data_IF_413812387953
#
_entry.id   IF_413812387953
#
_cell.length_a   1.000
_cell.length_b   1.000
_cell.length_c   1.000
_cell.angle_alpha   90.00
_cell.angle_beta   90.00
_cell.angle_gamma   90.00
#
_symmetry.space_group_name_H-M   'P 1'
#
loop_
_entity.id
_entity.type
_entity.pdbx_description
1 polymer ?
#
# COMPACT_ATOMS: atom_id res chain seq x y z
N UNK A 1 -3.11 -5.14 -10.96
CA UNK A 1 -3.24 -6.11 -11.30
C UNK A 1 -5.30 -5.91 -11.46
N UNK A 2 -5.45 -7.40 -12.35
CA UNK A 2 -6.77 -7.58 -12.89
C UNK A 2 -6.95 -8.75 -11.92
N UNK A 3 -8.71 -8.63 -11.20
CA UNK A 3 -9.21 -9.17 -10.24
C UNK A 3 -9.92 -9.59 -10.85
N UNK A 4 -10.57 -11.56 -10.40
CA UNK A 4 -12.06 -11.89 -10.90
C UNK A 4 -12.82 -10.87 -10.49
N UNK A 5 -13.92 -11.29 -11.36
CA UNK A 5 -14.93 -9.62 -11.57
C UNK A 5 -16.13 -10.64 -10.64
N UNK A 6 -16.22 -11.62 -9.49
CA UNK A 6 -16.89 -12.27 -8.53
C UNK A 6 -16.04 -11.97 -6.88
N UNK A 7 -15.15 -11.44 -7.51
CA UNK A 7 -14.26 -10.93 -6.20
C UNK A 7 -14.27 -9.39 -6.25
N UNK A 8 -14.07 -8.77 -7.33
CA UNK A 8 -13.91 -7.01 -7.14
C UNK A 8 -15.75 -6.70 -7.55
N UNK A 9 -16.35 -7.13 -8.15
CA UNK A 9 -17.44 -6.51 -8.19
C UNK A 9 -18.46 -6.21 -6.96
N UNK A 10 -18.41 -6.98 -5.96
CA UNK A 10 -19.36 -7.53 -5.26
C UNK A 10 -19.19 -6.16 -4.26
N UNK A 11 -17.68 -6.17 -4.02
CA UNK A 11 -16.77 -4.55 -3.07
C UNK A 11 -17.00 -3.32 -3.32
N UNK A 12 -17.03 -3.92 -4.99
CA UNK A 12 -17.23 -2.24 -5.46
C UNK A 12 -18.88 -1.48 -5.15
N UNK A 13 -19.89 -2.81 -5.74
CA UNK A 13 -20.87 -2.01 -5.04
C UNK A 13 -21.10 -1.82 -3.79
N UNK A 14 -20.67 -2.68 -2.69
CA UNK A 14 -21.01 -2.61 -1.53
C UNK A 14 -20.01 -1.36 -0.73
N UNK A 15 -19.24 -0.48 -1.89
CA UNK A 15 -18.78 0.64 -1.37
C UNK A 15 -19.34 1.26 -1.52
N UNK A 16 -20.14 2.05 -2.74
CA UNK A 16 -21.84 2.73 -2.62
C UNK A 16 -21.88 2.81 -1.36
N UNK A 17 -22.44 2.68 -0.43
CA UNK A 17 -23.13 2.19 0.58
C UNK A 17 -22.30 3.29 1.57
N UNK A 18 -20.48 3.34 1.44
CA UNK A 18 -20.01 4.39 2.45
C UNK A 18 -19.38 5.64 1.91
N UNK A 19 -18.95 6.57 2.60
CA UNK A 19 -18.35 7.99 1.64
C UNK A 19 -16.61 7.35 1.42
N UNK A 20 -16.77 6.32 0.21
CA UNK A 20 -15.81 5.81 -0.90
C UNK A 20 -15.66 6.17 -2.33
N UNK A 21 -14.98 6.73 -2.79
CA UNK A 21 -15.03 7.31 -3.97
C UNK A 21 -13.71 6.47 -5.10
N UNK A 22 -13.86 6.48 -5.81
CA UNK A 22 -13.14 5.34 -6.97
C UNK A 22 -12.55 4.02 -6.55
N UNK A 23 -11.56 3.57 -7.56
CA UNK A 23 -11.15 2.23 -7.16
C UNK A 23 -10.34 2.11 -8.12
N UNK A 24 -8.94 1.94 -7.04
CA UNK A 24 -7.59 2.08 -7.58
C UNK A 24 -6.98 0.54 -7.49
N UNK A 25 -7.06 -0.31 -8.36
CA UNK A 25 -6.32 -1.62 -8.30
C UNK A 25 -4.52 -1.46 -7.72
N UNK A 26 -4.07 -2.39 -7.21
CA UNK A 26 -2.55 -2.93 -7.15
C UNK A 26 -2.24 -3.05 -8.09
N UNK A 27 -0.79 -2.10 -8.27
CA UNK A 27 -0.03 -2.20 -9.39
C UNK A 27 1.43 -2.60 -9.48
N UNK A 28 2.03 -3.24 -10.11
CA UNK A 28 3.82 -3.33 -10.09
C UNK A 28 3.71 -5.05 -11.08
N UNK A 29 4.60 -5.38 -10.96
CA UNK A 29 5.82 -6.62 -11.63
C UNK A 29 4.80 -7.74 -10.58
N UNK A 30 4.60 -8.95 -11.34
CA UNK A 30 3.88 -10.03 -10.37
C UNK A 30 5.11 -11.03 -9.46
N UNK A 31 6.67 -10.28 -10.06
CA UNK A 31 7.77 -10.99 -9.46
C UNK A 31 8.08 -9.78 -8.73
N UNK A 32 7.72 -9.12 -7.19
CA UNK A 32 8.52 -7.47 -7.28
C UNK A 32 9.11 -7.95 -5.84
N UNK A 33 10.48 -7.68 -6.11
CA UNK A 33 11.11 -7.74 -4.64
C UNK A 33 10.71 -7.58 -3.39
N UNK A 34 10.16 -6.15 -3.52
CA UNK A 34 8.91 -6.23 -2.38
C UNK A 34 7.59 -5.60 -2.65
N UNK A 35 6.50 -6.17 -1.80
CA UNK A 35 5.04 -5.56 -2.14
C UNK A 35 4.99 -4.35 -0.88
N UNK A 36 4.23 -3.17 -1.40
CA UNK A 36 4.26 -2.26 -0.43
C UNK A 36 2.39 -2.29 0.16
N UNK A 37 2.30 -2.15 0.84
CA UNK A 37 1.17 -1.74 1.30
C UNK A 37 0.54 -0.56 2.49
N UNK A 38 -0.04 -0.06 1.79
CA UNK A 38 -0.26 1.26 2.11
C UNK A 38 -1.18 1.73 2.92
N UNK A 39 -2.39 2.47 3.31
CA UNK A 39 -3.63 2.81 3.83
C UNK A 39 -4.95 2.69 2.46
N UNK A 40 -4.88 3.94 1.84
CA UNK A 40 -6.24 4.00 0.92
C UNK A 40 -5.60 5.10 -0.73
N UNK A 41 -6.26 5.14 -1.22
CA UNK A 41 -5.55 6.02 -2.22
C UNK A 41 -6.14 7.45 -1.76
N UNK A 42 -5.58 8.33 -2.43
CA UNK A 42 -6.12 10.15 -2.38
C UNK A 42 -6.90 9.89 -3.73
N UNK A 43 -7.03 11.25 -3.63
CA UNK A 43 -7.69 12.68 -4.87
C UNK A 43 -7.06 12.01 -6.69
N UNK A 44 -5.51 12.28 -5.97
CA UNK A 44 -4.91 12.38 -7.47
C UNK A 44 -4.89 10.55 -7.79
N UNK A 45 -4.91 9.75 -7.25
CA UNK A 45 -4.59 8.36 -7.28
C UNK A 45 -6.16 7.96 -7.50
N UNK A 46 -6.85 8.48 -7.46
CA UNK A 46 -8.63 7.89 -7.86
C UNK A 46 -8.50 8.57 -9.22
N UNK A 47 -7.81 9.82 -9.45
CA UNK A 47 -7.82 10.55 -11.14
C UNK A 47 -7.16 9.68 -11.99
N UNK A 48 -5.66 9.49 -11.42
CA UNK A 48 -4.97 8.63 -12.34
C UNK A 48 -5.12 7.32 -12.60
N UNK A 49 -6.03 6.26 -11.34
CA UNK A 49 -5.55 5.06 -11.41
C UNK A 49 -4.37 4.58 -10.79
N UNK A 50 -3.67 5.35 -10.75
CA UNK A 50 -2.43 4.69 -10.14
C UNK A 50 -2.28 4.48 -8.56
N UNK A 51 -1.88 3.75 -7.86
CA UNK A 51 -1.30 4.03 -6.30
C UNK A 51 0.00 4.90 -6.40
N UNK A 52 -0.01 5.57 -4.62
CA UNK A 52 0.89 6.61 -4.70
C UNK A 52 1.09 7.20 -6.09
N UNK A 53 0.60 8.11 -6.57
CA UNK A 53 0.73 8.96 -7.80
C UNK A 53 0.72 10.49 -7.12
N UNK A 54 0.26 10.35 -6.13
CA UNK A 54 0.33 12.13 -5.59
C UNK A 54 1.36 12.32 -4.21
N UNK A 55 1.18 13.60 -3.45
CA UNK A 55 2.38 13.95 -3.22
C UNK A 55 2.98 13.30 -2.14
N UNK A 56 2.07 12.08 -1.50
CA UNK A 56 2.68 11.24 -0.82
C UNK A 56 3.72 10.30 -1.82
N UNK A 57 3.25 9.89 -3.31
CA UNK A 57 4.04 8.97 -4.04
C UNK A 57 5.61 9.56 -4.52
N UNK A 58 5.94 10.52 -4.18
CA UNK A 58 6.76 11.45 -4.86
C UNK A 58 7.53 11.55 -3.77
N UNK A 59 7.01 11.12 -2.38
CA UNK A 59 8.38 10.92 -0.97
C UNK A 59 7.92 9.31 -1.34
N UNK A 60 7.23 8.59 -1.35
CA UNK A 60 8.06 6.82 -1.53
C UNK A 60 8.55 6.57 -2.31
N UNK A 61 8.58 7.50 -3.85
CA UNK A 61 9.35 7.44 -4.70
C UNK A 61 11.41 7.54 -4.42
N UNK A 62 11.21 8.83 -3.29
CA UNK A 62 12.59 9.02 -2.73
C UNK A 62 12.90 7.97 -1.61
N UNK A 63 12.27 7.68 -1.17
CA UNK A 63 12.26 7.06 -0.18
C UNK A 63 12.73 5.37 -0.96
N UNK A 64 12.27 4.67 -2.05
CA UNK A 64 12.48 3.62 -2.64
C UNK A 64 14.18 3.68 -3.45
N UNK A 65 14.69 4.40 -3.42
CA UNK A 65 15.81 5.31 -4.12
C UNK A 65 16.89 4.74 -2.91
N UNK A 66 16.53 5.16 -1.45
CA UNK A 66 17.42 5.10 -0.84
C UNK A 66 17.83 3.29 -0.32
N UNK A 67 16.59 2.51 -0.92
CA UNK A 67 16.98 1.26 -0.74
C UNK A 67 17.24 0.75 -2.00
N UNK A 68 17.56 1.34 -2.96
CA UNK A 68 18.36 0.96 -4.17
C UNK A 68 17.08 0.56 -5.56
N UNK A 69 15.73 1.04 -4.91
CA UNK A 69 14.22 0.12 -5.45
C UNK A 69 14.16 1.75 -6.13
N UNK A 70 13.40 0.88 -7.90
CA UNK A 70 12.73 2.09 -8.27
C UNK A 70 10.72 1.49 -8.73
N UNK A 71 10.29 2.16 -8.97
CA UNK A 71 8.95 1.73 -8.92
C UNK A 71 8.44 0.31 -9.91
N UNK A 72 9.43 0.10 -10.62
CA UNK A 72 9.23 -1.39 -11.58
C UNK A 72 10.09 -2.23 -10.56
N UNK A 73 10.64 -2.29 -9.45
CA UNK A 73 11.20 -3.22 -8.83
C UNK A 73 9.91 -3.94 -7.77
N UNK A 74 8.95 -3.13 -7.47
CA UNK A 74 8.06 -3.00 -6.63
C UNK A 74 6.70 -3.04 -6.69
N UNK A 75 5.79 -4.05 -5.98
CA UNK A 75 4.63 -4.30 -6.66
C UNK A 75 3.61 -2.69 -4.97
N UNK A 76 2.93 -2.12 -5.70
CA UNK A 76 2.16 -1.09 -4.74
C UNK A 76 0.50 -1.26 -4.24
N UNK A 77 0.20 -1.32 -3.44
CA UNK A 77 -1.28 -1.40 -3.05
C UNK A 77 -1.44 -0.69 -1.94
N UNK A 78 -2.77 -1.16 -1.65
CA UNK A 78 -3.06 -0.31 -0.25
C UNK A 78 -4.38 -0.90 0.03
N UNK A 79 -4.66 -0.97 1.79
CA UNK A 79 -5.86 -1.94 2.74
C UNK A 79 -7.09 -1.21 2.07
N UNK A 80 -7.16 -0.45 1.61
CA UNK A 80 -8.85 -0.12 0.83
C UNK A 80 -8.43 0.56 -0.55
N UNK A 81 -9.23 0.22 -1.53
CA UNK A 81 -9.19 0.26 -2.65
C UNK A 81 -9.97 2.06 -3.11
N UNK A 82 -10.54 1.81 -2.55
CA UNK A 82 -11.31 3.25 -2.69
C UNK A 82 -10.89 4.43 -1.87
N UNK A 83 -11.12 5.84 -2.57
CA UNK A 83 -10.54 6.48 -1.69
C UNK A 83 -11.75 7.22 -0.24
N UNK A 84 -11.32 7.33 0.94
CA UNK A 84 -12.29 7.54 1.93
C UNK A 84 -12.03 9.07 2.33
N UNK A 85 -13.71 9.66 2.21
CA UNK A 85 -13.61 11.43 2.01
C UNK A 85 -14.55 11.24 3.13
N UNK A 86 -14.83 12.76 3.56
CA UNK A 86 -15.35 13.25 4.46
C UNK A 86 -16.21 14.57 3.51
N UNK A 87 -17.54 14.73 3.71
CA UNK A 87 -17.98 15.67 3.53
C UNK A 87 -18.14 16.87 3.99
N UNK A 88 -17.88 17.89 3.69
CA UNK A 88 -17.23 19.59 4.44
C UNK A 88 -17.64 20.49 3.87
N UNK A 89 -18.55 21.81 4.43
CA UNK A 89 -18.82 22.59 3.85
C UNK A 89 -17.68 23.82 4.38
N UNK A 90 -17.48 24.57 3.18
CA UNK A 90 -16.24 25.60 3.52
C UNK A 90 -16.57 26.84 2.71
N UNK A 91 -16.24 28.13 3.42
CA UNK A 91 -16.58 29.49 2.32
C UNK A 91 -15.07 29.42 1.55
N UNK A 92 -15.18 29.70 0.33
CA UNK A 92 -14.08 29.88 -0.52
C UNK A 92 -13.65 31.67 0.11
N UNK A 93 -12.17 31.45 0.62
CA UNK A 93 -11.92 32.87 1.05
C UNK A 93 -11.98 33.88 0.13
N UNK A 94 -11.73 33.41 -1.68
CA UNK A 94 -11.35 34.20 -2.69
C UNK A 94 -12.79 34.95 -2.99
N UNK A 95 -14.28 34.19 -3.10
CA UNK A 95 -14.89 34.52 -3.60
C UNK A 95 -16.35 34.81 -2.96
N UNK A 96 -16.02 34.07 -1.59
CA UNK A 96 -17.06 34.21 -0.53
C UNK A 96 -18.48 33.07 -0.62
N UNK A 97 -17.95 32.24 -1.69
CA UNK A 97 -19.16 30.92 -2.16
C UNK A 97 -18.82 30.16 -0.87
N UNK A 98 -20.20 29.25 -0.91
CA UNK A 98 -20.44 28.12 -0.37
C UNK A 98 -20.03 26.91 -0.92
N UNK A 99 -19.19 26.16 -0.92
CA UNK A 99 -18.69 24.97 -1.30
C UNK A 99 -18.46 23.91 -0.52
N UNK A 100 -18.90 23.01 -1.00
CA UNK A 100 -19.16 21.41 -0.64
C UNK A 100 -17.79 20.59 -1.03
N UNK A 101 -16.71 20.57 -0.25
CA UNK A 101 -15.62 19.68 -0.82
C UNK A 101 -15.33 18.26 0.22
N UNK A 102 -14.81 17.46 0.04
CA UNK A 102 -14.04 16.25 0.24
C UNK A 102 -12.80 16.06 0.91
N UNK A 103 -12.64 15.95 1.38
CA UNK A 103 -11.20 16.11 2.11
C UNK A 103 -11.27 14.40 2.55
N UNK A 104 -9.74 14.29 2.18
CA UNK A 104 -9.52 12.80 2.55
C UNK A 104 -9.74 12.66 4.01
N UNK A 105 -9.46 11.57 4.59
CA UNK A 105 -9.71 11.08 5.48
C UNK A 105 -8.81 9.32 5.81
N UNK A 106 -9.07 8.85 7.43
CA UNK A 106 -8.61 7.35 7.50
C UNK A 106 -9.90 6.45 7.23
N UNK A 107 -9.48 5.57 6.62
CA UNK A 107 -10.75 4.45 6.24
C UNK A 107 -11.09 4.16 7.76
N UNK A 108 -12.56 3.80 7.89
CA UNK A 108 -12.70 2.98 9.23
C UNK A 108 -12.39 1.52 8.92
N UNK A 109 -12.70 0.63 10.10
CA UNK A 109 -12.22 -0.84 10.25
C UNK A 109 -13.22 -1.43 9.19
N UNK A 110 -14.57 -1.17 9.23
CA UNK A 110 -15.90 -1.58 8.18
C UNK A 110 -15.34 -1.51 6.70
N UNK A 111 -14.96 -0.39 6.44
CA UNK A 111 -14.05 -0.31 5.26
C UNK A 111 -13.21 -1.03 4.74
N UNK A 112 -12.30 -1.17 6.12
CA UNK A 112 -10.56 -1.89 5.90
C UNK A 112 -11.66 -3.04 5.54
N UNK A 113 -12.29 -3.89 6.51
CA UNK A 113 -13.17 -5.28 5.98
C UNK A 113 -13.58 -5.59 5.03
N UNK A 114 -14.39 -4.29 4.55
CA UNK A 114 -15.21 -4.95 2.96
C UNK A 114 -13.99 -4.88 1.86
N UNK A 115 -12.80 -4.53 2.04
CA UNK A 115 -12.23 -4.42 0.88
C UNK A 115 -11.12 -5.59 1.20
N UNK A 116 -11.01 -6.46 2.56
CA UNK A 116 -10.28 -6.92 2.73
C UNK A 116 -9.58 -8.24 1.76
N UNK A 117 -10.83 -9.07 1.28
CA UNK A 117 -10.01 -10.06 0.47
C UNK A 117 -9.33 -9.64 -0.75
N UNK A 118 -9.58 -8.31 -1.12
CA UNK A 118 -8.91 -8.27 -2.43
C UNK A 118 -7.56 -7.89 -2.28
N UNK A 119 -6.75 -7.14 -0.72
CA UNK A 119 -5.50 -7.42 -0.28
C UNK A 119 -5.26 -8.84 -0.30
N UNK A 120 -5.61 -9.71 0.15
CA UNK A 120 -5.48 -10.51 0.46
C UNK A 120 -5.67 -11.82 -1.22
N UNK A 121 -6.20 -11.66 -2.00
CA UNK A 121 -6.26 -12.00 -3.24
C UNK A 121 -4.81 -11.40 -3.62
N UNK A 122 -4.29 -10.45 -3.90
CA UNK A 122 -2.68 -9.47 -4.45
C UNK A 122 -1.74 -10.37 -3.52
N UNK A 123 -1.76 -10.71 -2.36
CA UNK A 123 -0.84 -11.62 -1.68
C UNK A 123 -0.41 -12.44 -1.58
N UNK A 124 -2.02 -13.47 -2.08
CA UNK A 124 -1.78 -14.81 -2.57
C UNK A 124 -1.18 -14.88 -3.75
N UNK A 125 -1.74 -14.08 -4.90
CA UNK A 125 -1.44 -14.27 -6.38
C UNK A 125 0.30 -14.11 -6.59
N UNK A 126 0.62 -13.01 -6.12
CA UNK A 126 1.97 -12.46 -5.58
C UNK A 126 3.20 -13.27 -4.44
N UNK A 127 2.56 -13.85 -3.60
CA UNK A 127 3.54 -14.71 -2.49
C UNK A 127 5.00 -13.37 -2.11
N UNK A 128 5.06 -12.06 -1.89
CA UNK A 128 6.36 -11.31 -1.95
C UNK A 128 7.18 -11.71 -1.26
N UNK A 129 8.70 -12.23 -1.21
CA UNK A 129 9.46 -11.90 -0.23
C UNK A 129 9.69 -11.39 0.87
N UNK A 130 9.14 -10.01 0.55
CA UNK A 130 8.72 -9.21 1.20
C UNK A 130 7.64 -8.43 1.80
N UNK A 131 6.44 -7.94 2.39
CA UNK A 131 6.34 -6.74 2.39
C UNK A 131 6.12 -5.44 3.50
N UNK A 132 6.33 -4.81 2.60
CA UNK A 132 6.76 -2.92 3.38
C UNK A 132 5.07 -2.83 3.31
N UNK A 133 4.72 -2.74 4.62
CA UNK A 133 3.50 -1.65 5.12
C UNK A 133 3.98 0.02 5.49
N UNK A 134 3.21 0.58 4.81
CA UNK A 134 3.53 2.42 5.18
C UNK A 134 2.40 2.96 5.86
N UNK A 135 2.69 3.11 7.41
CA UNK A 135 1.82 3.58 8.12
C UNK A 135 0.47 2.54 8.93
N UNK A 136 -0.24 2.96 9.88
CA UNK A 136 -0.70 2.47 10.91
C UNK A 136 -1.48 1.23 10.07
N UNK A 137 -2.32 1.31 8.82
CA UNK A 137 -4.04 0.85 8.35
C UNK A 137 -3.00 0.04 8.41
N UNK A 138 -1.96 -0.45 6.93
CA UNK A 138 -1.73 -1.63 6.14
C UNK A 138 -1.22 -2.48 7.50
N UNK A 139 -0.28 -2.16 8.32
CA UNK A 139 0.25 -3.01 9.38
C UNK A 139 -1.13 -3.23 10.28
N UNK A 140 -1.66 -2.37 10.57
CA UNK A 140 -2.62 -3.19 11.36
C UNK A 140 -4.04 -4.36 10.89
N UNK A 141 -3.69 -3.98 9.62
CA UNK A 141 -4.06 -4.87 9.09
C UNK A 141 -3.64 -6.43 8.63
N UNK A 142 -2.40 -6.63 8.50
CA UNK A 142 -1.87 -7.76 8.35
C UNK A 142 -1.88 -8.08 9.85
N UNK A 143 -1.42 -7.27 10.69
CA UNK A 143 -0.83 -7.98 12.26
C UNK A 143 -1.44 -7.78 13.32
N UNK A 144 -2.75 -7.02 13.02
CA UNK A 144 -3.90 -6.37 14.20
C UNK A 144 -3.97 -5.67 14.66
N UNK A 145 -4.67 -5.18 15.32
CA UNK A 145 -5.03 -3.31 16.25
C UNK A 145 -4.06 -3.27 17.05
N UNK A 146 -3.09 -4.36 17.62
CA UNK A 146 -2.20 -3.57 18.66
C UNK A 146 -1.46 -3.44 18.74
N UNK A 147 -0.94 -3.57 17.19
CA UNK A 147 0.55 -3.00 16.98
C UNK A 147 0.62 -1.79 16.30
N UNK A 148 1.75 -0.60 16.85
CA UNK A 148 1.43 0.64 16.06
C UNK A 148 3.30 0.56 15.14
N UNK A 149 3.15 1.23 14.52
CA UNK A 149 4.57 1.74 13.47
C UNK A 149 5.29 2.16 14.45
N UNK A 150 4.77 3.11 15.47
CA UNK A 150 6.29 3.58 16.26
C UNK A 150 6.85 2.98 16.70
N UNK A 151 6.66 1.32 17.25
CA UNK A 151 7.20 0.52 18.09
C UNK A 151 8.08 0.06 17.05
N UNK A 152 7.40 -0.14 15.75
CA UNK A 152 8.49 -1.72 15.09
C UNK A 152 9.01 -1.10 13.50
N UNK A 153 9.20 0.45 13.49
CA UNK A 153 9.05 1.13 12.02
C UNK A 153 10.94 0.23 11.69
N UNK A 154 11.46 0.23 10.60
CA UNK A 154 12.67 -0.85 10.35
C UNK A 154 12.52 -1.84 10.23
N UNK A 155 12.14 -2.27 10.98
CA UNK A 155 12.23 -3.98 11.66
C UNK A 155 11.70 -5.15 10.95
N UNK A 156 12.56 -6.24 10.68
CA UNK A 156 11.88 -7.14 10.45
C UNK A 156 11.09 -8.16 11.17
N UNK A 157 10.03 -7.90 10.60
CA UNK A 157 9.06 -9.32 11.42
C UNK A 157 8.49 -10.16 10.79
N UNK A 158 8.88 -11.42 11.63
CA UNK A 158 7.95 -12.58 10.55
C UNK A 158 6.98 -13.17 11.55
N UNK A 159 5.61 -13.29 10.77
CA UNK A 159 4.79 -13.88 11.32
C UNK A 159 3.61 -14.00 10.43
N UNK A 160 2.67 -14.90 10.70
CA UNK A 160 1.53 -15.09 10.48
C UNK A 160 0.92 -13.75 9.82
N UNK A 161 -0.21 -13.27 8.74
CA UNK A 161 -0.56 -12.42 8.70
C UNK A 161 -2.22 -12.40 9.23
N UNK A 162 -3.46 -11.58 9.24
CA UNK A 162 -4.67 -11.88 8.90
C UNK A 162 -5.37 -11.79 7.80
N UNK A 163 -6.09 -12.38 7.55
CA UNK A 163 -6.96 -13.07 6.05
C UNK A 163 -8.27 -13.07 6.58
N UNK A 164 -9.04 -12.36 5.31
CA UNK A 164 -10.48 -12.31 5.79
C UNK A 164 -11.17 -13.84 5.73
N UNK A 165 -11.94 -14.04 6.54
CA UNK A 165 -12.98 -15.01 6.20
C UNK A 165 -13.80 -14.54 5.48
N UNK A 166 -14.32 -16.13 5.11
CA UNK A 166 -15.56 -16.40 3.55
C UNK A 166 -16.95 -15.85 4.01
N UNK A 167 -17.05 -15.27 5.09
CA UNK A 167 -18.38 -14.23 5.21
C UNK A 167 -18.07 -13.16 5.16
N UNK A 168 -16.52 -12.60 5.16
CA UNK A 168 -15.85 -11.06 5.26
C UNK A 168 -16.73 -10.46 6.75
N UNK A 169 -16.57 -11.74 7.57
CA UNK A 169 -17.18 -11.00 9.11
C UNK A 169 -15.96 -10.81 9.67
N UNK A 170 -15.03 -11.22 9.53
CA UNK A 170 -13.23 -11.36 10.84
C UNK A 170 -12.45 -11.69 10.01
N UNK A 171 -11.15 -11.80 10.76
CA UNK A 171 -9.92 -12.54 10.39
C UNK A 171 -9.21 -14.06 10.96
N UNK A 172 -8.92 -14.56 10.36
CA UNK A 172 -8.29 -15.66 10.89
C UNK A 172 -6.63 -15.57 10.51
N UNK A 173 -5.35 -16.21 10.95
CA UNK A 173 -4.10 -15.91 10.64
C UNK A 173 -3.49 -17.12 9.29
N UNK A 174 -3.04 -16.87 8.63
CA UNK A 174 -2.52 -17.53 7.63
C UNK A 174 -1.37 -18.60 8.16
N UNK A 175 -1.79 -19.92 7.55
CA UNK A 175 -0.84 -20.86 8.53
C UNK A 175 0.61 -20.94 7.89
N UNK A 176 1.05 -20.25 6.80
CA UNK A 176 2.76 -19.75 6.76
C UNK A 176 2.81 -18.45 7.39
N UNK A 177 4.01 -17.98 7.93
CA UNK A 177 4.64 -16.53 7.97
C UNK A 177 5.31 -16.04 7.16
N UNK A 178 5.03 -14.33 7.11
CA UNK A 178 5.15 -13.48 6.02
C UNK A 178 6.37 -12.62 6.95
N UNK A 179 7.10 -12.29 5.70
CA UNK A 179 8.53 -11.18 6.27
C UNK A 179 7.86 -9.54 6.33
N UNK A 180 7.74 -9.04 7.00
CA UNK A 180 6.89 -7.42 7.17
C UNK A 180 7.85 -6.37 7.57
N UNK A 181 8.12 -5.38 6.73
CA UNK A 181 8.98 -4.40 7.63
C UNK A 181 7.92 -3.04 7.57
N UNK A 182 7.62 -2.99 8.87
CA UNK A 182 6.52 -1.69 8.95
C UNK A 182 7.99 -0.44 8.40
N UNK A 183 6.88 0.69 7.63
CA UNK A 183 7.60 1.60 7.72
C UNK A 183 6.50 2.67 7.98
N UNK A 184 6.89 4.73 8.14
CA UNK A 184 6.11 5.35 8.58
C UNK A 184 5.68 5.57 7.18
N UNK A 185 4.42 5.87 7.44
CA UNK A 185 4.12 6.48 5.65
C UNK A 185 4.25 7.65 4.99
N UNK A 186 4.86 8.17 3.89
CA UNK A 186 5.80 8.46 3.06
C UNK A 186 4.88 10.18 3.32
N UNK A 187 3.83 10.53 3.66
CA UNK A 187 3.23 11.68 4.28
C UNK A 187 3.36 12.44 5.38
N UNK A 188 4.13 11.25 6.31
CA UNK A 188 4.17 11.76 7.76
C UNK A 188 5.45 12.90 7.95
N UNK A 189 5.94 12.93 6.91
CA UNK A 189 7.37 14.56 6.99
C UNK A 189 6.37 15.58 6.71
N UNK A 190 5.24 15.73 6.31
CA UNK A 190 4.44 16.71 5.78
C UNK A 190 3.92 17.74 7.48
N UNK A 191 3.60 16.76 8.24
CA UNK A 191 3.15 16.94 9.56
C UNK A 191 4.37 16.61 10.50
N UNK A 192 5.36 15.82 10.70
CA UNK A 192 6.63 16.09 11.37
C UNK A 192 7.45 15.79 10.79
N UNK A 193 8.22 16.99 10.52
CA UNK A 193 10.04 17.18 10.02
C UNK A 193 10.62 15.86 10.46
N UNK A 194 10.34 15.78 12.11
CA UNK A 194 11.28 15.55 12.62
C UNK A 194 12.05 14.11 12.46
N UNK A 195 10.25 13.32 11.38
CA UNK A 195 10.76 11.62 11.20
C UNK A 195 11.74 11.98 10.18
N UNK A 196 11.91 12.70 9.64
CA UNK A 196 12.72 12.83 8.30
C UNK A 196 14.11 11.33 8.03
N UNK A 197 14.78 12.00 8.95
CA UNK A 197 16.14 11.13 9.30
C UNK A 197 15.56 9.74 9.73
N UNK A 198 14.86 9.40 10.75
CA UNK A 198 14.00 8.33 10.89
C UNK A 198 13.69 7.17 9.64
N UNK A 199 13.09 8.49 9.13
CA UNK A 199 12.49 7.46 7.77
C UNK A 199 13.52 7.33 6.51
N UNK A 200 14.55 8.15 6.56
CA UNK A 200 15.96 7.79 5.53
C UNK A 200 16.61 6.96 6.25
N UNK A 201 16.82 6.66 7.46
CA UNK A 201 17.53 5.60 8.05
C UNK A 201 17.10 4.04 7.89
N UNK A 202 15.43 4.23 8.17
CA UNK A 202 14.87 2.56 8.26
C UNK A 202 14.87 2.31 6.69
N UNK A 203 14.74 3.01 5.32
CA UNK A 203 14.61 3.01 4.09
C UNK A 203 16.03 2.68 3.71
N UNK A 204 17.09 3.08 4.35
CA UNK A 204 18.40 2.45 3.88
C UNK A 204 18.60 1.14 4.20
N UNK A 205 17.73 1.21 6.10
CA UNK A 205 18.21 -0.07 6.63
C UNK A 205 17.77 -1.54 6.05
N UNK A 206 16.74 -1.33 5.02
CA UNK A 206 15.94 -2.42 4.30
C UNK A 206 16.37 -3.12 3.14
N UNK A 207 17.90 -2.23 2.81
CA UNK A 207 18.63 -2.97 1.83
C UNK A 207 19.15 -4.63 2.71
N UNK A 208 19.01 -4.46 4.10
CA UNK A 208 19.93 -5.76 4.74
C UNK A 208 19.11 -7.28 4.64
N UNK A 209 17.31 -7.08 4.30
CA UNK A 209 16.40 -8.01 3.67
C UNK A 209 16.23 -8.29 2.40
N UNK A 210 16.34 -7.29 1.46
CA UNK A 210 16.34 -7.66 0.24
C UNK A 210 17.39 -8.85 0.03
N UNK A 211 16.95 -9.56 -1.11
CA UNK A 211 17.87 -10.80 -1.30
C UNK A 211 18.92 -10.06 -2.31
N UNK A 212 20.09 -10.11 -2.49
CA UNK A 212 21.12 -10.18 -3.74
C UNK A 212 20.53 -10.35 -5.16
N UNK A 213 20.06 -9.01 -5.96
CA UNK A 213 19.45 -9.62 -6.88
C UNK A 213 20.31 -10.41 -8.24
N UNK A 214 19.57 -11.74 -8.44
CA UNK A 214 20.33 -12.22 -9.45
C UNK A 214 20.04 -11.79 -10.55
N UNK A 215 21.58 -11.57 -10.64
CA UNK A 215 21.61 -10.58 -12.32
C UNK A 215 21.36 -12.04 -13.43
N UNK A 216 20.25 -11.90 -14.19
CA UNK A 216 20.12 -12.79 -15.04
C UNK A 216 21.27 -12.36 -16.10
N UNK A 217 22.09 -13.02 -16.35
CA UNK A 217 23.34 -12.72 -17.12
C UNK A 217 22.20 -13.56 -18.55
N UNK A 218 22.06 -12.40 -19.49
CA UNK A 218 21.27 -12.90 -21.16
C UNK A 218 22.16 -13.92 -21.75
N UNK A 219 22.08 -15.25 -21.66
CA UNK A 219 23.31 -16.10 -22.03
C UNK A 219 23.59 -14.92 -23.34
N UNK A 220 24.86 -14.68 -23.87
CA UNK A 220 25.46 -13.43 -25.30
C UNK A 220 25.21 -14.51 -26.47
N UNK A 221 24.61 -13.66 -27.72
CA UNK A 221 24.42 -14.12 -29.08
C UNK A 221 25.55 -14.35 -29.51
N UNK A 222 26.36 -15.37 -29.34
CA UNK A 222 27.67 -15.78 -30.04
C UNK A 222 27.18 -15.89 -31.37
N UNK A 223 28.26 -14.59 -32.08
CA UNK A 223 28.27 -14.79 -33.60
C UNK A 223 28.86 -15.48 -34.24
N UNK A 224 28.13 -16.49 -34.77
CA UNK A 224 28.37 -17.09 -35.79
C UNK A 224 28.95 -16.83 -37.02
N UNK A 225 30.29 -16.57 -37.35
CA UNK A 225 30.97 -15.98 -38.78
C UNK A 225 31.17 -17.66 -39.28
N UNK A 226 30.75 -17.70 -40.40
CA UNK A 226 31.21 -17.96 -41.92
C UNK A 226 30.16 -17.00 -42.76
#
# INVERSE_FOLDING_TARGET
>A
MNYPKELAYPIQESSKAFPLEGFVPGQGPLDPQIMIVGEAPGRTEVENFIPFSGQAGKELIKSLALAGLTREDVYITSAVRSRPYHTKERINKRTGAHEIVHPNRTPTKKEVMLHAPLLDYEIEQIDPPIIVTVGNIGLQRLLGNKIVIKNYHGQLIQSPIQQSDSEGSGYHWTNKPYQIVPMYHPAAIFYNRTLAETIEKDWRGLTKFLMPSTTHDKPGSSARKQ
#
